data_IF_779554944296
#
_entry.id   IF_779554944296
#
_cell.length_a   1.000
_cell.length_b   1.000
_cell.length_c   1.000
_cell.angle_alpha   90.00
_cell.angle_beta   90.00
_cell.angle_gamma   90.00
#
_symmetry.space_group_name_H-M   'P 1'
#
loop_
_entity.id
_entity.type
_entity.pdbx_description
1 polymer ?
#
# COMPACT_ATOMS: atom_id res chain seq x y z
N UNK A 1 -1.40 -10.44 -12.04
CA UNK A 1 -0.55 -9.23 -12.23
C UNK A 1 -0.65 -7.72 -12.25
N UNK A 2 -2.00 -7.63 -12.69
CA UNK A 2 -3.22 -6.35 -12.41
C UNK A 2 -3.53 -6.28 -10.76
N UNK A 3 -3.04 -7.07 -9.58
CA UNK A 3 -3.13 -7.27 -8.43
C UNK A 3 -1.64 -5.87 -7.72
N UNK A 4 -0.65 -6.48 -8.30
CA UNK A 4 0.61 -5.71 -7.97
C UNK A 4 0.17 -3.84 -8.45
N UNK A 5 0.40 -4.30 -9.67
CA UNK A 5 0.28 -2.93 -10.36
C UNK A 5 -0.62 -2.00 -9.93
N UNK A 6 -1.82 -2.27 -9.40
CA UNK A 6 -3.02 -1.20 -8.77
C UNK A 6 -2.84 -1.29 -7.60
N UNK A 7 -1.77 -1.78 -7.11
CA UNK A 7 -1.38 -1.22 -5.31
C UNK A 7 -0.30 -0.39 -5.35
N UNK A 8 0.37 -0.41 -6.72
CA UNK A 8 1.13 0.62 -7.25
C UNK A 8 0.65 1.98 -7.73
N UNK A 9 0.02 2.01 -8.25
CA UNK A 9 -0.76 3.16 -8.91
C UNK A 9 -1.80 3.74 -7.51
N UNK A 10 -2.38 3.05 -6.83
CA UNK A 10 -2.80 3.87 -5.22
C UNK A 10 -1.73 3.96 -4.33
N UNK A 11 -0.38 3.70 -4.35
CA UNK A 11 0.95 4.44 -3.93
C UNK A 11 1.22 5.28 -4.06
N UNK A 12 1.78 5.55 -5.29
CA UNK A 12 1.94 6.44 -5.85
C UNK A 12 0.77 7.86 -6.32
N UNK A 13 -0.90 7.46 -5.99
CA UNK A 13 -2.00 8.35 -5.64
C UNK A 13 -1.92 8.66 -4.41
N UNK A 14 -1.19 8.31 -3.45
CA UNK A 14 -1.25 8.31 -2.02
C UNK A 14 0.09 9.21 -1.60
N UNK A 15 1.23 9.28 -2.89
CA UNK A 15 2.46 9.64 -2.34
C UNK A 15 1.58 11.33 -2.53
N UNK A 16 1.41 11.42 -4.21
CA UNK A 16 0.79 12.52 -4.85
C UNK A 16 -0.29 13.77 -3.81
N UNK A 17 -1.05 12.63 -2.86
CA UNK A 17 -1.85 13.23 -2.55
C UNK A 17 -1.16 14.30 -0.86
N UNK A 18 0.29 13.71 -0.66
CA UNK A 18 0.92 14.21 0.16
C UNK A 18 1.01 15.79 0.39
N UNK A 19 1.79 16.04 -1.09
CA UNK A 19 2.10 17.47 -2.20
C UNK A 19 0.45 18.14 -1.66
N UNK A 20 -0.25 18.07 -1.42
CA UNK A 20 -1.31 18.91 -1.65
C UNK A 20 -1.63 19.59 -0.38
N UNK A 21 -1.80 20.88 -0.51
CA UNK A 21 -1.83 21.94 1.00
C UNK A 21 -2.93 21.81 2.03
N UNK A 22 -2.88 20.28 2.18
CA UNK A 22 -3.64 19.87 3.42
C UNK A 22 -3.47 20.05 4.56
N UNK A 23 -3.83 19.99 6.27
CA UNK A 23 -3.37 19.74 7.24
C UNK A 23 -2.75 18.33 7.65
N UNK A 24 -1.45 18.72 7.59
CA UNK A 24 -1.06 17.28 8.18
C UNK A 24 -1.40 16.38 8.91
N UNK A 25 -2.65 17.00 9.76
CA UNK A 25 -3.28 15.57 10.33
C UNK A 25 -4.01 14.78 9.85
N UNK A 26 -4.47 15.55 8.51
CA UNK A 26 -5.66 14.74 7.69
C UNK A 26 -4.94 13.57 6.33
N UNK A 27 -3.57 13.81 6.87
CA UNK A 27 -2.32 13.14 5.51
C UNK A 27 -2.33 12.01 6.35
N UNK A 28 -1.47 12.43 7.73
CA UNK A 28 -1.51 11.13 8.71
C UNK A 28 -2.80 10.11 9.08
N UNK A 29 -4.12 10.35 8.68
CA UNK A 29 -5.20 10.00 8.70
C UNK A 29 -5.62 9.07 7.71
N UNK A 30 -5.04 9.59 5.99
CA UNK A 30 -5.31 8.89 4.87
C UNK A 30 -4.40 8.01 4.35
N UNK A 31 -3.05 8.41 5.60
CA UNK A 31 -2.21 7.03 5.16
C UNK A 31 -2.24 5.95 6.27
N UNK A 32 -2.81 6.62 7.28
CA UNK A 32 -2.70 5.33 8.34
C UNK A 32 -4.30 4.40 8.16
N UNK A 33 -5.62 5.03 6.86
CA UNK A 33 -6.69 4.31 7.08
C UNK A 33 -6.24 3.25 5.70
N UNK A 34 -4.99 4.44 4.88
CA UNK A 34 -5.18 3.21 3.79
C UNK A 34 -3.85 2.62 3.22
N UNK A 35 -3.09 2.82 4.00
CA UNK A 35 -1.64 1.75 3.48
C UNK A 35 -1.96 0.15 4.19
N UNK A 36 -2.39 -0.17 5.21
CA UNK A 36 -2.49 -1.59 5.59
C UNK A 36 -2.99 -1.87 4.52
N UNK A 37 -3.84 -1.60 3.87
CA UNK A 37 -4.74 -2.22 2.91
C UNK A 37 -4.02 -2.83 1.43
N UNK A 38 -3.61 -1.30 1.33
CA UNK A 38 -1.83 -1.47 -0.02
C UNK A 38 -1.14 -2.80 -0.37
N UNK A 39 -0.37 -2.61 1.51
CA UNK A 39 0.67 -3.71 1.98
C UNK A 39 0.20 -4.87 2.15
N UNK A 40 -1.27 -5.22 2.13
CA UNK A 40 -1.97 -6.67 2.32
C UNK A 40 -1.91 -7.07 0.86
N UNK A 41 -2.87 -5.90 -0.42
CA UNK A 41 -2.63 -6.63 -1.42
C UNK A 41 -1.52 -6.55 -2.06
N UNK A 42 -0.19 -5.79 -1.82
CA UNK A 42 1.10 -6.30 -2.76
C UNK A 42 1.65 -7.87 -2.08
N UNK A 43 1.29 -7.77 -0.78
CA UNK A 43 1.52 -9.46 -0.11
C UNK A 43 0.65 -10.36 -0.84
N UNK A 44 -0.14 -10.23 -0.84
CA UNK A 44 -1.45 -10.91 -1.64
C UNK A 44 -0.62 -11.18 -3.47
N UNK A 45 -0.69 -10.26 -3.95
CA UNK A 45 -0.32 -10.47 -5.12
C UNK A 45 1.58 -11.05 -5.26
N UNK A 46 2.18 -10.67 -4.60
CA UNK A 46 3.58 -11.05 -4.46
C UNK A 46 3.31 -12.91 -4.41
N UNK A 47 2.82 -13.02 -3.60
CA UNK A 47 2.34 -14.61 -3.53
C UNK A 47 1.16 -15.05 -4.20
N UNK A 48 0.61 -14.65 -5.07
CA UNK A 48 -0.20 -15.11 -6.48
C UNK A 48 0.70 -15.09 -7.02
N UNK A 49 1.94 -14.22 -7.94
CA UNK A 49 2.80 -14.37 -8.30
C UNK A 49 3.76 -15.69 -8.07
N UNK A 50 3.33 -16.57 -7.27
CA UNK A 50 4.36 -17.64 -6.98
C UNK A 50 5.65 -17.18 -6.17
N UNK A 51 5.28 -16.10 -5.27
CA UNK A 51 6.91 -15.34 -4.74
C UNK A 51 6.54 -16.55 -3.16
N UNK A 52 7.84 -16.56 -2.47
CA UNK A 52 7.54 -17.28 -0.61
C UNK A 52 7.19 -16.07 0.10
N UNK A 53 6.21 -16.82 0.90
CA UNK A 53 5.90 -15.90 2.12
C UNK A 53 6.83 -15.83 3.60
N UNK A 54 8.17 -14.28 2.92
CA UNK A 54 9.08 -14.03 4.26
C UNK A 54 7.93 -13.45 5.37
N UNK A 55 6.81 -12.81 4.84
CA UNK A 55 6.34 -12.28 6.47
C UNK A 55 5.45 -12.79 7.30
N UNK A 56 5.67 -14.38 7.44
CA UNK A 56 5.08 -14.64 8.48
C UNK A 56 5.56 -15.20 9.64
N UNK A 57 7.03 -15.21 9.26
CA UNK A 57 8.54 -15.34 10.04
C UNK A 57 8.74 -14.43 10.90
N UNK A 58 7.89 -13.13 10.56
CA UNK A 58 7.67 -11.84 11.56
C UNK A 58 6.80 -11.83 12.53
N UNK A 59 5.96 -12.15 12.43
CA UNK A 59 5.00 -12.15 13.16
C UNK A 59 4.85 -13.15 14.76
#
# INVERSE_FOLDING_TARGET
MDEIAEQIDRLDDLLAELHTPLPLRLHVRSLKESLPAVIEGLKAGYLAAGGENDWDLRA
#
